data_IF_113712336559
#
_entry.id   IF_113712336559
#
_cell.length_a   1.000
_cell.length_b   1.000
_cell.length_c   1.000
_cell.angle_alpha   90.00
_cell.angle_beta   90.00
_cell.angle_gamma   90.00
#
_symmetry.space_group_name_H-M   'P 1'
#
loop_
_entity.id
_entity.type
_entity.pdbx_description
1 polymer ?
#
# COMPACT_ATOMS: atom_id res chain seq x y z
N UNK A 1 -2.49 4.50 20.57
CA UNK A 1 -1.51 4.49 20.84
C UNK A 1 -0.63 5.89 21.17
N UNK A 2 -0.51 6.90 20.41
CA UNK A 2 0.26 8.88 20.72
C UNK A 2 -0.82 8.64 22.08
N UNK A 3 -1.79 8.52 21.59
CA UNK A 3 -3.11 9.76 22.87
C UNK A 3 -2.44 8.86 24.46
N UNK A 4 -2.70 7.28 24.05
CA UNK A 4 -2.30 6.81 25.68
C UNK A 4 -1.12 7.06 26.23
N UNK A 5 -0.28 7.05 25.41
CA UNK A 5 1.38 7.68 25.97
C UNK A 5 1.42 9.18 26.27
N UNK A 6 0.88 10.02 25.50
CA UNK A 6 0.57 11.83 26.22
C UNK A 6 -0.36 11.17 27.16
N UNK A 7 -1.28 10.74 27.30
CA UNK A 7 -2.12 10.97 29.04
C UNK A 7 -1.66 10.26 29.75
N UNK A 8 -0.97 9.18 29.91
CA UNK A 8 -0.38 8.18 30.76
C UNK A 8 1.05 9.19 31.44
N UNK A 9 2.03 9.69 30.21
CA UNK A 9 3.26 10.25 31.08
C UNK A 9 2.97 11.76 31.67
N UNK A 10 1.78 12.45 31.05
CA UNK A 10 1.25 13.49 31.48
C UNK A 10 0.73 13.44 33.12
N UNK A 11 0.18 12.28 33.12
CA UNK A 11 -0.28 11.93 34.28
C UNK A 11 0.86 11.62 35.18
N UNK A 12 1.52 11.07 35.00
CA UNK A 12 2.65 10.71 35.89
C UNK A 12 3.28 11.83 36.26
N UNK A 13 3.86 12.73 35.26
CA UNK A 13 4.34 14.03 35.24
C UNK A 13 4.01 15.06 36.26
N UNK A 14 2.62 15.09 35.89
CA UNK A 14 2.13 16.32 36.63
C UNK A 14 2.03 15.74 37.81
N UNK A 15 2.22 14.57 38.33
CA UNK A 15 2.10 14.03 40.07
C UNK A 15 3.26 13.76 40.89
N UNK A 16 4.31 14.72 39.74
CA UNK A 16 5.73 14.76 40.05
C UNK A 16 6.13 16.48 40.68
N UNK A 17 7.28 16.40 40.97
CA UNK A 17 8.01 18.17 41.08
C UNK A 17 9.25 17.65 40.76
N UNK A 18 9.34 19.07 39.95
CA UNK A 18 10.51 19.62 39.07
C UNK A 18 12.06 19.97 39.95
N UNK A 19 12.89 20.73 39.27
CA UNK A 19 13.94 20.55 39.94
C UNK A 19 14.27 22.17 41.07
N UNK A 20 12.78 22.72 40.54
CA UNK A 20 12.70 23.74 41.43
C UNK A 20 11.74 23.61 42.66
N UNK A 21 11.52 22.62 42.59
CA UNK A 21 10.34 22.05 43.82
C UNK A 21 8.67 22.50 43.33
N UNK A 22 8.78 22.91 41.91
CA UNK A 22 7.69 23.24 41.52
C UNK A 22 7.13 21.85 40.89
N UNK A 23 5.47 21.77 41.25
CA UNK A 23 4.40 20.18 40.62
C UNK A 23 5.07 20.68 39.22
N UNK A 24 4.81 19.32 38.76
CA UNK A 24 4.87 18.76 36.93
C UNK A 24 3.66 19.47 36.10
N UNK A 25 4.36 19.47 35.41
CA UNK A 25 3.13 20.30 34.21
C UNK A 25 2.76 19.16 33.51
N UNK A 26 2.36 19.20 32.04
CA UNK A 26 1.99 18.22 31.06
C UNK A 26 3.22 18.35 30.68
N UNK A 27 4.04 16.85 30.44
CA UNK A 27 5.47 16.89 29.52
C UNK A 27 4.79 16.83 28.10
N UNK A 28 4.06 16.14 27.47
CA UNK A 28 3.57 16.44 25.97
C UNK A 28 2.29 17.41 26.13
N UNK A 29 2.30 17.87 24.37
CA UNK A 29 1.31 19.05 24.24
C UNK A 29 -0.25 17.79 24.49
N UNK A 30 -1.12 18.43 25.54
CA UNK A 30 -2.19 18.06 25.80
C UNK A 30 -3.12 17.81 24.35
N UNK A 31 -3.15 19.03 23.73
CA UNK A 31 -3.88 19.32 22.78
C UNK A 31 -3.29 17.99 21.61
N UNK A 32 -2.10 16.90 21.62
CA UNK A 32 -1.73 15.90 20.40
C UNK A 32 -2.82 15.10 20.86
N UNK A 33 -3.74 14.79 19.63
CA UNK A 33 -4.86 14.00 19.78
C UNK A 33 -4.40 12.86 18.94
N UNK A 34 -3.26 12.62 18.33
CA UNK A 34 -2.47 11.80 17.13
C UNK A 34 -1.29 11.48 16.73
N UNK A 35 -0.56 10.86 16.24
CA UNK A 35 0.78 10.29 16.00
C UNK A 35 1.92 12.11 15.29
N UNK A 36 0.71 12.59 14.41
CA UNK A 36 1.37 13.91 13.49
C UNK A 36 1.52 14.87 14.46
N UNK A 37 0.48 15.24 15.32
CA UNK A 37 0.41 16.28 16.51
C UNK A 37 1.13 15.98 17.86
N UNK A 38 1.68 15.06 17.70
CA UNK A 38 2.87 14.08 19.05
C UNK A 38 4.04 14.73 19.13
N UNK A 39 4.09 15.86 20.41
CA UNK A 39 4.82 16.61 20.76
C UNK A 39 5.01 16.95 22.03
N UNK A 40 6.11 17.85 22.43
CA UNK A 40 6.41 18.36 23.76
C UNK A 40 5.84 19.54 24.03
N UNK A 41 4.82 20.15 25.35
CA UNK A 41 4.28 21.09 25.71
C UNK A 41 4.97 22.06 25.57
N UNK A 42 4.49 22.97 24.58
CA UNK A 42 5.72 24.01 24.46
C UNK A 42 6.08 25.06 25.61
N UNK A 43 5.18 24.83 26.55
CA UNK A 43 5.32 25.56 27.83
C UNK A 43 6.85 24.92 28.94
N UNK A 44 6.73 23.68 28.70
CA UNK A 44 8.93 23.17 28.60
C UNK A 44 9.93 23.90 27.99
N UNK A 45 10.33 24.75 28.27
CA UNK A 45 11.00 25.78 27.77
C UNK A 45 12.56 25.43 28.48
N UNK A 46 12.63 24.52 29.91
CA UNK A 46 13.53 23.76 30.42
C UNK A 46 13.72 22.57 30.74
N UNK A 47 14.92 21.97 31.12
CA UNK A 47 15.33 20.73 31.49
C UNK A 47 15.03 20.89 33.15
N UNK A 48 15.23 21.91 33.87
CA UNK A 48 14.59 22.26 35.39
C UNK A 48 13.08 21.93 35.34
N UNK A 49 12.16 21.84 34.30
CA UNK A 49 10.91 21.95 34.65
C UNK A 49 10.14 20.33 34.03
N UNK A 50 11.82 19.54 33.87
CA UNK A 50 11.21 18.12 34.21
C UNK A 50 10.76 17.26 35.98
N UNK A 51 9.47 17.01 35.96
CA UNK A 51 9.20 16.67 36.93
C UNK A 51 9.65 15.04 37.57
N UNK A 52 11.08 15.03 37.97
CA UNK A 52 11.44 14.09 38.11
C UNK A 52 11.62 13.22 39.70
N UNK A 53 11.32 14.25 40.52
CA UNK A 53 11.23 14.28 42.00
C UNK A 53 9.60 13.65 42.40
N UNK A 54 9.52 13.11 43.52
CA UNK A 54 8.22 12.58 44.01
C UNK A 54 7.54 13.93 44.89
N UNK A 55 8.82 14.45 45.18
CA UNK A 55 8.24 15.73 46.68
C UNK A 55 9.41 16.85 46.34
N UNK A 56 8.62 17.78 46.49
CA UNK A 56 9.40 19.46 46.39
C UNK A 56 10.54 19.78 47.17
N UNK A 57 10.60 18.78 48.37
CA UNK A 57 11.79 18.95 49.25
C UNK A 57 13.14 17.97 49.20
N UNK A 58 12.91 17.51 48.62
CA UNK A 58 14.21 16.31 48.00
C UNK A 58 15.01 16.19 47.20
N UNK A 59 16.18 16.94 47.46
CA UNK A 59 17.17 17.15 46.07
C UNK A 59 17.51 15.91 45.61
N UNK A 60 17.45 15.56 44.51
CA UNK A 60 18.51 13.85 44.22
C UNK A 60 17.33 12.83 44.41
N UNK A 61 15.51 13.39 44.69
CA UNK A 61 14.99 12.27 44.02
C UNK A 61 14.52 12.08 42.98
N UNK A 62 14.26 10.83 42.52
CA UNK A 62 14.17 10.41 41.50
C UNK A 62 13.12 9.53 40.36
N UNK A 63 12.05 9.28 41.78
CA UNK A 63 11.24 8.41 42.09
C UNK A 63 9.86 8.37 41.08
N UNK A 64 9.42 9.66 40.94
CA UNK A 64 8.46 10.07 40.44
C UNK A 64 9.22 9.43 38.40
N UNK A 65 10.32 9.97 38.13
CA UNK A 65 11.51 9.62 36.93
C UNK A 65 11.30 7.91 36.81
N UNK A 66 11.52 7.22 37.57
CA UNK A 66 11.30 6.20 37.86
C UNK A 66 10.00 5.32 37.71
N UNK A 67 8.76 6.15 37.80
CA UNK A 67 7.30 5.25 37.46
C UNK A 67 7.19 5.80 35.98
N UNK A 68 7.62 6.65 35.82
CA UNK A 68 7.26 7.17 34.34
C UNK A 68 7.95 6.13 33.12
N UNK A 69 9.30 5.85 34.18
CA UNK A 69 9.88 4.42 33.33
C UNK A 69 9.06 3.12 33.22
N UNK A 70 8.30 3.08 34.32
CA UNK A 70 7.82 1.80 34.72
C UNK A 70 6.01 1.28 33.74
N UNK A 71 5.91 2.98 33.10
CA UNK A 71 5.11 3.14 31.94
C UNK A 71 5.22 1.92 30.94
N UNK A 72 6.53 1.54 30.53
CA UNK A 72 6.95 0.80 29.71
C UNK A 72 6.25 -0.40 29.90
N UNK A 73 6.39 -0.91 30.58
CA UNK A 73 6.05 -2.26 31.48
C UNK A 73 4.33 -2.51 31.76
N UNK A 74 3.61 -1.84 31.60
CA UNK A 74 2.46 -1.37 32.31
C UNK A 74 1.46 -1.63 31.02
N UNK A 75 0.23 -2.12 31.04
CA UNK A 75 -0.55 -2.54 30.14
C UNK A 75 -1.56 -1.91 30.01
N UNK A 76 -1.53 -0.55 29.27
CA UNK A 76 -1.85 0.12 28.96
C UNK A 76 -2.50 0.29 27.53
N UNK A 77 -2.31 -0.80 26.94
CA UNK A 77 -3.57 -0.71 25.74
C UNK A 77 -4.07 -1.74 25.52
N UNK A 78 -5.19 -2.22 24.72
CA UNK A 78 -6.25 -2.74 24.44
C UNK A 78 -7.22 -3.04 25.88
N UNK A 79 -7.52 -2.23 26.64
CA UNK A 79 -8.42 -1.98 28.04
C UNK A 79 -7.50 -2.58 29.02
N UNK A 80 -6.35 -2.30 28.73
CA UNK A 80 -5.74 -3.17 30.08
C UNK A 80 -4.85 -4.32 29.71
N UNK A 81 -5.19 -4.50 28.76
CA UNK A 81 -4.55 -6.12 28.55
C UNK A 81 -2.88 -6.58 27.86
N UNK A 82 -2.42 -5.38 27.02
CA UNK A 82 -1.13 -5.19 26.45
C UNK A 82 -0.21 -4.04 27.00
N UNK A 83 1.08 -4.40 26.85
CA UNK A 83 2.09 -3.35 27.06
C UNK A 83 2.03 -2.39 25.97
N UNK A 84 2.50 -1.13 25.72
CA UNK A 84 3.04 -0.84 24.47
C UNK A 84 3.73 -1.46 23.38
N UNK A 85 4.61 -1.98 24.15
CA UNK A 85 5.54 -2.70 22.90
C UNK A 85 5.02 -4.09 22.55
N UNK A 86 4.00 -4.93 23.11
CA UNK A 86 3.06 -5.62 22.87
C UNK A 86 2.36 -5.35 21.63
N UNK A 87 1.55 -4.33 21.92
CA UNK A 87 0.53 -3.85 21.03
C UNK A 87 1.19 -3.37 19.47
N UNK A 88 2.28 -2.48 20.04
CA UNK A 88 2.97 -2.36 18.49
C UNK A 88 3.64 -3.18 17.96
N UNK A 89 4.12 -4.30 18.36
CA UNK A 89 4.83 -5.51 17.33
C UNK A 89 3.33 -6.12 17.02
N UNK A 90 1.97 -6.48 17.72
CA UNK A 90 0.72 -6.49 17.22
C UNK A 90 0.22 -6.02 15.81
N UNK A 91 0.60 -4.26 15.72
CA UNK A 91 0.34 -3.63 14.60
C UNK A 91 1.09 -3.65 13.32
N UNK A 92 2.33 -3.87 13.85
CA UNK A 92 3.58 -4.29 12.59
C UNK A 92 3.68 -5.28 12.06
N UNK A 93 3.66 -6.76 13.30
CA UNK A 93 2.60 -8.28 12.69
C UNK A 93 0.93 -8.10 11.45
N UNK A 94 0.81 -7.13 11.89
CA UNK A 94 -1.02 -6.95 11.28
C UNK A 94 -0.56 -6.67 9.54
N UNK A 95 0.29 -5.46 9.93
CA UNK A 95 0.30 -4.85 8.65
C UNK A 95 1.52 -5.50 7.64
N UNK A 96 2.42 -6.54 8.26
CA UNK A 96 3.07 -7.27 7.77
C UNK A 96 2.11 -8.23 6.83
N UNK A 97 1.28 -8.79 7.59
CA UNK A 97 0.14 -9.95 7.04
C UNK A 97 -0.56 -9.08 5.64
N UNK A 98 -1.49 -7.75 6.27
CA UNK A 98 -2.09 -7.27 5.37
C UNK A 98 -1.06 -6.92 3.98
N UNK A 99 0.47 -6.16 3.66
CA UNK A 99 0.88 -6.55 2.91
C UNK A 99 1.47 -7.99 2.30
N UNK A 100 1.34 -9.20 3.06
CA UNK A 100 1.25 -10.96 1.76
C UNK A 100 0.53 -10.83 1.81
N UNK A 101 -0.57 -10.64 2.16
CA UNK A 101 -2.24 -10.79 1.50
C UNK A 101 -2.44 -10.38 0.23
N UNK A 102 -2.19 -8.14 -0.14
CA UNK A 102 -2.17 -7.90 -1.12
C UNK A 102 -1.34 -8.33 -2.18
N UNK A 103 0.06 -8.18 -1.98
CA UNK A 103 0.59 -9.26 -2.76
C UNK A 103 0.07 -10.20 -3.19
N UNK A 104 -0.40 -11.13 -2.33
CA UNK A 104 -0.78 -12.56 -3.49
C UNK A 104 -1.97 -11.88 -4.05
N UNK A 105 -2.32 -11.39 -3.88
CA UNK A 105 -3.74 -11.05 -4.46
C UNK A 105 -3.11 -10.09 -5.90
N UNK A 106 -2.77 -9.31 -5.96
CA UNK A 106 -1.92 -8.76 -6.89
C UNK A 106 -1.46 -9.71 -7.91
N UNK A 107 -0.64 -10.77 -7.25
CA UNK A 107 -0.09 -11.93 -8.31
C UNK A 107 -1.21 -12.76 -8.98
N UNK A 108 -2.52 -12.89 -8.14
CA UNK A 108 -3.64 -14.03 -8.68
C UNK A 108 -4.20 -13.10 -9.89
N UNK A 109 -4.07 -12.05 -9.48
CA UNK A 109 -5.19 -11.08 -10.42
C UNK A 109 -4.25 -10.88 -11.56
N UNK A 110 -2.77 -10.85 -11.63
CA UNK A 110 -1.98 -10.93 -13.05
C UNK A 110 -2.00 -12.21 -13.95
N UNK A 111 -2.02 -13.21 -12.73
CA UNK A 111 -2.47 -14.64 -13.58
C UNK A 111 -3.68 -14.48 -14.00
N UNK A 112 -4.66 -14.19 -13.78
CA UNK A 112 -6.06 -14.47 -13.89
C UNK A 112 -5.81 -13.67 -15.34
N UNK A 113 -5.52 -12.30 -15.46
CA UNK A 113 -5.20 -11.03 -16.52
C UNK A 113 -4.86 -12.10 -17.63
N UNK A 114 -3.52 -12.66 -17.43
CA UNK A 114 -2.60 -13.16 -18.51
C UNK A 114 -3.75 -14.45 -19.14
N UNK A 115 -4.75 -15.33 -18.04
CA UNK A 115 -5.38 -16.17 -18.60
C UNK A 115 -6.54 -15.35 -19.66
N UNK A 116 -7.03 -14.49 -19.28
CA UNK A 116 -8.31 -13.71 -19.94
C UNK A 116 -7.68 -13.43 -20.90
N UNK A 117 -6.23 -12.59 -21.34
CA UNK A 117 -5.65 -12.13 -22.54
C UNK A 117 -5.12 -13.54 -23.29
N UNK A 118 -4.75 -14.40 -23.35
CA UNK A 118 -5.00 -16.06 -23.79
C UNK A 118 -5.75 -16.31 -24.47
N UNK A 119 -7.28 -16.73 -23.74
CA UNK A 119 -8.41 -16.74 -23.93
C UNK A 119 -8.85 -16.38 -25.07
N UNK A 120 -8.55 -14.81 -24.81
CA UNK A 120 -8.97 -13.87 -25.85
C UNK A 120 -8.41 -14.16 -26.83
N UNK A 121 -6.84 -13.83 -26.99
CA UNK A 121 -5.76 -14.39 -28.44
C UNK A 121 -6.77 -15.79 -29.09
N UNK A 122 -6.96 -16.76 -28.40
CA UNK A 122 -7.46 -18.04 -29.03
C UNK A 122 -8.63 -18.11 -29.22
N UNK A 123 -9.51 -17.55 -28.49
CA UNK A 123 -10.94 -17.38 -29.48
C UNK A 123 -11.26 -16.38 -30.48
N UNK A 124 -10.21 -14.97 -30.54
CA UNK A 124 -10.31 -13.62 -31.57
C UNK A 124 -9.22 -13.63 -32.44
N UNK A 125 -8.14 -14.57 -31.84
CA UNK A 125 -6.47 -13.92 -32.33
C UNK A 125 -6.91 -14.59 -33.81
N UNK A 126 -6.74 -13.50 -34.61
CA UNK A 126 -6.64 -13.45 -36.04
C UNK A 126 -5.22 -14.41 -36.39
N UNK A 127 -5.00 -15.51 -36.54
CA UNK A 127 -4.58 -16.33 -37.47
C UNK A 127 -3.82 -15.60 -38.42
N UNK A 128 -2.51 -14.97 -38.13
CA UNK A 128 -2.08 -13.84 -39.56
C UNK A 128 -1.66 -14.69 -40.94
N UNK A 129 -1.33 -16.20 -40.57
CA UNK A 129 -0.91 -17.07 -41.37
C UNK A 129 -2.21 -17.71 -41.94
N UNK A 130 -3.55 -17.73 -41.32
CA UNK A 130 -4.68 -18.32 -41.98
C UNK A 130 -5.11 -16.76 -42.72
N UNK A 131 -4.91 -16.02 -42.95
CA UNK A 131 -5.23 -14.41 -43.03
C UNK A 131 -4.33 -14.44 -44.61
N UNK A 132 -3.01 -14.54 -44.09
CA UNK A 132 -2.48 -14.34 -45.18
C UNK A 132 -2.84 -15.61 -46.48
N UNK A 133 -2.83 -16.76 -45.76
CA UNK A 133 -3.25 -18.00 -46.82
C UNK A 133 -4.60 -17.44 -47.67
N UNK A 134 -5.41 -17.38 -46.97
CA UNK A 134 -6.57 -16.67 -47.74
C UNK A 134 -6.72 -15.77 -48.84
N UNK A 135 -5.30 -14.85 -48.05
CA UNK A 135 -5.20 -13.98 -49.33
C UNK A 135 -4.52 -14.35 -50.68
N UNK A 136 -3.89 -15.25 -50.32
CA UNK A 136 -3.25 -15.86 -51.40
C UNK A 136 -4.24 -16.66 -51.98
N UNK A 137 -4.88 -17.53 -51.55
CA UNK A 137 -5.85 -17.89 -52.13
C UNK A 137 -6.84 -17.73 -53.18
N UNK A 138 -7.31 -15.79 -52.62
CA UNK A 138 -8.18 -14.95 -53.46
C UNK A 138 -7.30 -14.48 -54.20
N UNK A 139 -6.11 -14.11 -54.39
CA UNK A 139 -4.83 -13.55 -55.19
C UNK A 139 -5.12 -14.51 -56.63
N UNK A 140 -4.96 -15.77 -56.00
CA UNK A 140 -4.78 -17.11 -57.04
C UNK A 140 -6.27 -17.32 -58.19
N UNK A 141 -7.18 -17.38 -56.98
CA UNK A 141 -8.79 -17.24 -57.95
C UNK A 141 -9.17 -15.84 -58.68
N UNK A 142 -8.79 -14.80 -58.44
CA UNK A 142 -8.50 -13.58 -59.07
C UNK A 142 -7.80 -13.60 -60.12
N UNK A 143 -6.69 -14.11 -60.02
CA UNK A 143 -5.27 -14.50 -61.29
C UNK A 143 -6.08 -15.67 -62.10
N UNK A 144 -6.85 -16.64 -61.94
CA UNK A 144 -7.51 -17.67 -62.56
C UNK A 144 -8.30 -17.35 -63.74
N UNK A 145 -9.22 -16.23 -62.32
CA UNK A 145 -10.58 -15.76 -63.15
C UNK A 145 -10.39 -14.83 -64.53
N UNK A 146 -8.86 -14.07 -64.22
CA UNK A 146 -8.47 -13.49 -65.15
C UNK A 146 -8.18 -13.87 -66.47
N UNK A 147 -7.58 -15.22 -66.36
CA UNK A 147 -7.14 -15.53 -67.36
C UNK A 147 -7.94 -16.37 -68.11
N UNK A 148 -9.41 -16.76 -67.20
CA UNK A 148 -10.29 -17.60 -67.89
C UNK A 148 -11.02 -16.53 -68.94
N UNK A 149 -10.90 -15.38 -68.63
CA UNK A 149 -11.61 -14.22 -69.11
C UNK A 149 -10.52 -14.17 -70.41
N UNK A 150 -9.60 -13.83 -70.74
CA UNK A 150 -8.60 -13.71 -71.75
C UNK A 150 -8.75 -14.93 -72.42
N UNK A 151 -8.51 -16.03 -72.13
CA UNK A 151 -8.95 -17.23 -73.11
C UNK A 151 -10.43 -17.19 -73.70
N UNK A 152 -11.55 -16.63 -73.17
CA UNK A 152 -12.07 -17.11 -73.76
C UNK A 152 -12.46 -15.87 -74.86
N UNK A 153 -11.80 -14.68 -74.55
CA UNK A 153 -11.62 -13.75 -75.48
C UNK A 153 -10.90 -14.07 -76.47
N UNK A 154 -9.53 -14.71 -76.35
CA UNK A 154 -9.06 -15.03 -77.41
C UNK A 154 -9.70 -16.51 -78.52
N UNK A 155 -10.26 -17.07 -78.27
CA UNK A 155 -11.23 -18.29 -78.33
C UNK A 155 -12.50 -17.29 -79.37
N UNK A 156 -13.05 -16.08 -78.34
CA UNK A 156 -14.09 -15.65 -79.41
C UNK A 156 -13.40 -14.81 -80.46
N UNK A 157 -12.04 -14.33 -80.77
CA UNK A 157 -11.40 -13.73 -81.89
C UNK A 157 -11.51 -14.57 -82.82
N UNK A 158 -10.67 -15.65 -82.45
CA UNK A 158 -10.20 -17.14 -83.36
C UNK A 158 -11.74 -17.34 -84.12
N UNK A 159 -12.93 -17.48 -83.08
CA UNK A 159 -14.22 -17.65 -84.59
C UNK A 159 -14.50 -16.54 -84.62
N UNK A 160 -14.49 -15.17 -84.25
CA UNK A 160 -15.00 -14.25 -85.27
C UNK A 160 -14.18 -14.38 -86.58
N UNK A 161 -12.50 -14.65 -86.77
CA UNK A 161 -11.84 -14.28 -87.65
C UNK A 161 -11.69 -15.73 -88.02
N UNK A 162 -12.74 -16.85 -88.22
CA UNK A 162 -13.07 -17.98 -89.11
C UNK A 162 -13.83 -17.96 -90.19
N UNK A 163 -14.76 -16.63 -89.46
CA UNK A 163 -16.12 -16.40 -90.58
C UNK A 163 -15.76 -15.34 -91.46
N UNK A 164 -14.86 -14.99 -91.50
CA UNK A 164 -14.30 -13.53 -92.54
C UNK A 164 -13.63 -14.01 -93.49
#
# INVERSE_FOLDING_TARGET
MATTITTQVNTQHIAGFDLNGDPGIALFDPAATNAATFGLNPAIVNTTQIAASSSALLVGDNVNAQLMTKLQSQKLMAGGTLTLNSYFDGLVSKIGLDVASSKNTVSQDEAFSKQLTSLRESNSGLSLDEELSNLIMYQRSYQASAKLITTATEIMDTVIGMIR
#
